data_IF_240625594685
#
_entry.id   IF_240625594685
#
_cell.length_a   1.000
_cell.length_b   1.000
_cell.length_c   1.000
_cell.angle_alpha   90.00
_cell.angle_beta   90.00
_cell.angle_gamma   90.00
#
_symmetry.space_group_name_H-M   'P 1'
#
loop_
_entity.id
_entity.type
_entity.pdbx_description
1 polymer ?
#
# COMPACT_ATOMS: atom_id res chain seq x y z
N UNK A 1 1.49 22.13 11.90
CA UNK A 1 0.42 21.09 11.52
C UNK A 1 -0.68 22.66 11.61
N UNK A 2 -0.89 22.60 10.17
CA UNK A 2 -2.40 23.09 10.12
C UNK A 2 -3.41 21.82 10.69
N UNK A 3 -4.26 22.72 11.67
CA UNK A 3 -5.22 21.64 11.91
C UNK A 3 -6.42 21.66 10.49
N UNK A 4 -5.96 20.78 9.47
CA UNK A 4 -7.39 21.45 8.43
C UNK A 4 -9.18 20.40 9.10
N UNK A 5 -9.63 21.06 8.87
CA UNK A 5 -10.82 20.53 8.73
C UNK A 5 -11.18 19.55 7.92
N UNK A 6 -11.91 18.28 8.48
CA UNK A 6 -11.97 17.19 7.76
C UNK A 6 -13.22 17.58 6.92
N UNK A 7 -12.85 17.45 5.13
CA UNK A 7 -14.02 18.52 4.42
C UNK A 7 -15.34 17.51 4.40
N UNK A 8 -16.31 17.68 3.84
CA UNK A 8 -17.80 17.25 4.02
C UNK A 8 -18.11 15.99 2.66
N UNK A 9 -18.19 14.64 3.20
CA UNK A 9 -18.35 14.16 2.00
C UNK A 9 -19.77 14.50 1.41
N UNK A 10 -19.53 14.71 0.10
CA UNK A 10 -20.96 14.75 -0.77
C UNK A 10 -20.66 12.99 -2.01
N UNK A 11 -21.50 12.10 -1.45
CA UNK A 11 -21.13 11.32 -2.24
C UNK A 11 -22.20 11.14 -3.34
N UNK A 12 -22.00 10.72 -4.28
CA UNK A 12 -23.08 10.56 -5.32
C UNK A 12 -23.72 8.61 -5.31
N UNK A 13 -24.70 8.54 -4.75
CA UNK A 13 -24.78 6.90 -4.72
C UNK A 13 -25.01 6.15 -6.44
N UNK A 14 -25.00 7.27 -7.17
CA UNK A 14 -25.14 6.37 -8.60
C UNK A 14 -23.97 5.66 -8.99
N UNK A 15 -22.83 6.51 -8.39
CA UNK A 15 -21.53 5.79 -9.03
C UNK A 15 -21.06 4.92 -7.45
N UNK A 16 -21.66 4.69 -6.86
CA UNK A 16 -21.59 3.75 -5.66
C UNK A 16 -21.48 2.19 -6.12
N UNK A 17 -20.40 1.44 -5.97
CA UNK A 17 -20.03 0.28 -6.26
C UNK A 17 -21.45 -0.73 -6.79
N UNK A 18 -22.05 -0.97 -5.46
CA UNK A 18 -23.08 -1.72 -5.84
C UNK A 18 -24.11 -1.51 -6.53
N UNK A 19 -24.23 -0.04 -7.09
CA UNK A 19 -24.69 0.71 -8.30
C UNK A 19 -24.11 0.47 -9.82
N UNK A 20 -23.09 0.11 -9.06
CA UNK A 20 -22.39 -0.02 -11.13
C UNK A 20 -22.01 -1.68 -11.13
N UNK A 21 -21.88 -2.27 -9.82
CA UNK A 21 -21.83 -3.98 -10.57
C UNK A 21 -22.73 -4.70 -9.31
N UNK A 22 -23.91 -4.92 -8.95
CA UNK A 22 -24.75 -5.45 -7.54
C UNK A 22 -24.24 -6.67 -7.44
N UNK A 23 -23.73 -7.60 -8.91
CA UNK A 23 -22.78 -9.14 -8.07
C UNK A 23 -21.70 -8.27 -7.04
N UNK A 24 -21.04 -7.56 -7.08
CA UNK A 24 -20.24 -6.95 -6.35
C UNK A 24 -20.38 -7.17 -4.60
N UNK A 25 -21.98 -7.07 -4.63
CA UNK A 25 -22.77 -6.78 -3.05
C UNK A 25 -21.69 -8.00 -1.97
N UNK A 26 -21.77 -9.29 -2.15
CA UNK A 26 -21.29 -10.41 -1.19
C UNK A 26 -19.67 -9.46 -0.53
N UNK A 27 -19.12 -9.56 -2.03
CA UNK A 27 -17.71 -9.19 -1.60
C UNK A 27 -17.60 -7.52 -0.95
N UNK A 28 -18.57 -6.58 -0.86
CA UNK A 28 -18.40 -5.79 0.19
C UNK A 28 -19.03 -6.07 1.35
N UNK A 29 -20.06 -6.67 1.16
CA UNK A 29 -20.62 -7.11 2.95
C UNK A 29 -19.66 -7.88 3.71
N UNK A 30 -18.82 -8.68 3.10
CA UNK A 30 -17.76 -9.52 3.37
C UNK A 30 -16.54 -8.45 4.25
N UNK A 31 -15.75 -7.38 3.35
CA UNK A 31 -15.37 -6.68 2.91
C UNK A 31 -15.83 -5.55 4.56
N UNK A 32 -16.82 -5.04 4.13
CA UNK A 32 -17.67 -4.27 5.48
C UNK A 32 -17.51 -5.07 6.97
N UNK A 33 -17.47 -6.38 6.72
CA UNK A 33 -17.28 -7.13 8.15
C UNK A 33 -16.30 -7.35 9.08
N UNK A 34 -14.92 -6.65 8.04
CA UNK A 34 -13.82 -6.44 9.31
C UNK A 34 -13.23 -4.74 8.44
N UNK A 35 -12.43 -4.54 9.55
CA UNK A 35 -11.83 -3.28 10.57
C UNK A 35 -10.19 -3.61 10.57
N UNK A 36 -9.48 -2.13 10.07
CA UNK A 36 -8.16 -2.17 9.85
C UNK A 36 -7.26 -3.22 11.01
N UNK A 37 -7.97 -2.66 12.40
CA UNK A 37 -7.62 -3.24 13.69
C UNK A 37 -7.73 -4.84 13.64
N UNK A 38 -8.53 -5.34 13.15
CA UNK A 38 -9.05 -7.12 12.87
C UNK A 38 -7.82 -7.74 12.66
N UNK A 39 -6.77 -6.87 11.78
CA UNK A 39 -5.75 -8.12 10.93
C UNK A 39 -4.57 -7.74 12.47
N UNK A 40 -4.61 -7.78 13.31
CA UNK A 40 -3.68 -7.78 14.86
C UNK A 40 -3.96 -8.96 15.17
N UNK A 41 -5.43 -9.58 15.26
CA UNK A 41 -6.01 -10.45 15.24
C UNK A 41 -5.76 -11.50 14.93
N UNK A 42 -4.63 -12.61 14.58
CA UNK A 42 -4.70 -13.93 13.92
C UNK A 42 -5.78 -14.98 13.39
N UNK A 43 -6.66 -14.89 14.05
CA UNK A 43 -8.28 -15.59 14.12
C UNK A 43 -8.73 -15.08 13.22
N UNK A 44 -8.95 -13.31 13.33
CA UNK A 44 -9.47 -12.36 12.31
C UNK A 44 -8.88 -12.72 10.58
N UNK A 45 -7.40 -12.77 10.73
CA UNK A 45 -6.51 -12.80 9.30
C UNK A 45 -7.19 -14.21 8.61
N UNK A 46 -6.73 -15.42 9.22
CA UNK A 46 -7.22 -16.54 8.71
C UNK A 46 -8.64 -16.37 8.50
N UNK A 47 -9.49 -15.80 9.16
CA UNK A 47 -11.04 -15.91 8.90
C UNK A 47 -11.14 -14.85 7.47
N UNK A 48 -10.59 -14.02 7.67
CA UNK A 48 -10.13 -13.25 6.08
C UNK A 48 -9.83 -13.83 4.71
N UNK A 49 -8.82 -14.25 4.88
CA UNK A 49 -7.70 -15.25 4.08
C UNK A 49 -8.85 -16.43 3.40
N UNK A 50 -9.63 -17.55 4.96
CA UNK A 50 -10.45 -18.50 3.94
C UNK A 50 -11.61 -17.43 3.15
N UNK A 51 -11.99 -16.89 3.51
CA UNK A 51 -13.30 -15.96 2.74
C UNK A 51 -12.78 -15.70 1.51
N UNK A 52 -12.14 -15.23 1.41
CA UNK A 52 -11.05 -14.87 -0.18
C UNK A 52 -10.32 -15.61 -0.49
N UNK A 53 -10.09 -17.02 -0.01
CA UNK A 53 -9.58 -17.78 -0.80
C UNK A 53 -7.87 -17.43 -1.36
N UNK A 54 -7.27 -16.93 -0.16
CA UNK A 54 -5.79 -16.25 -0.13
C UNK A 54 -4.47 -17.67 0.22
N UNK A 55 -5.32 -18.22 0.33
CA UNK A 55 -4.53 -19.46 0.58
C UNK A 55 -3.43 -20.09 -0.64
N UNK A 56 -4.02 -20.33 -1.82
CA UNK A 56 -3.12 -20.91 -3.06
C UNK A 56 -1.82 -19.46 -3.56
N UNK A 57 -1.94 -18.63 -3.22
CA UNK A 57 -0.70 -17.34 -3.35
C UNK A 57 -0.08 -17.04 -2.14
N UNK A 58 -0.62 -17.58 -1.28
CA UNK A 58 0.17 -17.47 0.22
C UNK A 58 0.99 -18.43 0.13
N UNK A 59 0.95 -19.89 -0.97
CA UNK A 59 1.63 -20.93 -0.51
C UNK A 59 3.34 -20.69 -0.37
N UNK A 60 4.01 -21.35 0.54
CA UNK A 60 5.63 -21.24 0.66
C UNK A 60 5.19 -20.02 1.75
N UNK A 61 4.60 -19.27 2.18
CA UNK A 61 4.38 -18.53 3.63
C UNK A 61 4.64 -19.53 4.51
N UNK A 62 5.52 -19.63 5.43
CA UNK A 62 5.61 -20.47 6.75
C UNK A 62 4.34 -19.90 7.34
N UNK A 63 3.68 -21.52 8.04
CA UNK A 63 2.59 -20.81 9.14
C UNK A 63 2.96 -20.05 10.39
N UNK A 64 2.23 -19.26 10.45
CA UNK A 64 2.10 -18.14 11.49
C UNK A 64 2.95 -18.78 12.59
N UNK A 65 3.95 -18.45 12.85
CA UNK A 65 4.14 -19.32 14.47
C UNK A 65 3.78 -17.71 15.35
N UNK A 66 3.38 -18.51 16.29
CA UNK A 66 2.67 -17.28 17.52
C UNK A 66 3.51 -16.91 18.05
N UNK A 67 4.95 -16.20 18.01
CA UNK A 67 5.99 -15.61 18.51
C UNK A 67 5.62 -14.36 17.85
N UNK A 68 5.48 -13.56 18.99
CA UNK A 68 5.48 -11.84 19.01
C UNK A 68 7.26 -11.51 17.58
N UNK A 69 6.85 -10.79 16.86
CA UNK A 69 7.78 -10.10 16.35
C UNK A 69 8.97 -9.00 16.81
N UNK A 70 8.44 -8.77 18.44
CA UNK A 70 9.20 -8.18 19.11
C UNK A 70 10.49 -8.54 19.86
N UNK A 71 9.88 -9.99 20.57
CA UNK A 71 10.77 -10.68 21.07
C UNK A 71 11.75 -11.67 20.38
N UNK A 72 11.76 -11.51 19.07
CA UNK A 72 12.97 -12.16 18.61
C UNK A 72 14.00 -10.69 18.62
N UNK A 73 13.65 -9.54 18.16
CA UNK A 73 14.74 -8.46 18.25
C UNK A 73 15.50 -8.38 19.82
N UNK A 74 14.93 -8.89 20.47
CA UNK A 74 15.45 -8.99 21.96
C UNK A 74 16.41 -9.57 22.36
N UNK A 75 16.63 -10.76 21.69
CA UNK A 75 17.64 -11.99 22.09
C UNK A 75 18.62 -11.93 20.83
N UNK A 76 18.85 -10.92 20.04
CA UNK A 76 20.03 -10.97 18.71
C UNK A 76 20.22 -12.39 18.16
N UNK A 77 18.56 -12.97 17.96
CA UNK A 77 18.74 -13.96 17.02
C UNK A 77 18.05 -13.28 15.88
N UNK A 78 19.61 -13.81 14.50
CA UNK A 78 19.29 -13.58 13.02
C UNK A 78 17.63 -14.28 12.66
N UNK A 79 16.70 -13.49 12.10
CA UNK A 79 15.72 -14.08 11.84
C UNK A 79 15.78 -15.46 11.07
N UNK A 80 15.45 -16.06 11.20
CA UNK A 80 15.31 -17.59 10.21
C UNK A 80 15.05 -17.35 9.04
N UNK A 81 14.32 -16.32 8.47
CA UNK A 81 13.72 -15.69 7.54
C UNK A 81 12.78 -14.46 7.59
N UNK A 82 14.27 -13.21 7.40
CA UNK A 82 13.32 -11.80 7.67
C UNK A 82 12.46 -11.21 6.86
N UNK A 83 12.04 -11.98 5.82
CA UNK A 83 11.00 -11.79 4.89
C UNK A 83 9.82 -12.77 4.75
N UNK A 84 10.00 -13.73 5.21
CA UNK A 84 8.43 -14.66 5.21
C UNK A 84 7.41 -13.72 5.18
N UNK A 85 6.47 -14.07 4.62
CA UNK A 85 4.93 -13.50 5.00
C UNK A 85 4.59 -13.37 5.99
N UNK A 86 3.74 -11.80 6.59
CA UNK A 86 3.01 -12.03 7.93
C UNK A 86 1.57 -11.52 7.45
N UNK A 87 0.31 -13.01 7.99
CA UNK A 87 -0.57 -13.27 7.31
C UNK A 87 -1.37 -11.91 7.75
N UNK A 88 -1.64 -11.43 8.51
CA UNK A 88 -1.97 -10.08 9.12
C UNK A 88 -1.90 -9.31 8.41
N UNK A 89 -0.74 -8.68 8.13
CA UNK A 89 -0.32 -7.61 7.43
C UNK A 89 -0.51 -7.56 5.85
N UNK A 90 -0.07 -9.34 4.89
CA UNK A 90 -1.11 -9.12 3.51
C UNK A 90 -2.74 -8.98 3.82
N UNK A 91 -3.35 -9.56 4.25
CA UNK A 91 -4.93 -9.72 5.11
C UNK A 91 -5.19 -8.22 5.24
N UNK A 92 -4.26 -6.99 5.45
CA UNK A 92 -4.52 -6.11 6.21
C UNK A 92 -4.36 -5.13 4.77
N UNK A 93 -3.65 -5.38 3.92
CA UNK A 93 -3.19 -4.66 2.52
C UNK A 93 -4.82 -5.26 1.50
N UNK A 94 -4.77 -6.70 1.29
CA UNK A 94 -6.05 -6.86 0.63
C UNK A 94 -7.14 -6.56 0.96
N UNK A 95 -7.62 -6.08 2.30
CA UNK A 95 -8.74 -5.97 2.86
C UNK A 95 -8.75 -4.26 2.98
N UNK A 96 -8.04 -2.86 2.27
CA UNK A 96 -7.37 -1.78 1.97
C UNK A 96 -7.78 -1.53 0.72
N UNK A 97 -7.38 -2.86 -0.07
CA UNK A 97 -7.24 -2.49 -1.60
C UNK A 97 -9.00 -2.58 -1.90
N UNK A 98 -9.64 -3.78 -1.51
CA UNK A 98 -11.21 -3.86 -1.54
C UNK A 98 -11.63 -2.74 -1.11
N UNK A 99 -11.50 -2.49 0.11
CA UNK A 99 -12.39 -1.68 1.17
C UNK A 99 -12.20 -0.22 0.83
N UNK A 100 -11.26 -0.09 0.26
CA UNK A 100 -10.96 1.73 -0.70
C UNK A 100 -11.54 1.40 -2.29
N UNK A 101 -11.37 0.12 -2.56
CA UNK A 101 -11.80 -0.41 -4.27
C UNK A 101 -10.46 0.28 -5.50
N UNK A 102 -9.49 0.67 -4.60
CA UNK A 102 -8.19 0.80 -5.37
C UNK A 102 -8.16 0.82 -6.85
N UNK A 103 -7.79 1.95 -7.72
CA UNK A 103 -7.77 1.60 -8.94
C UNK A 103 -6.99 1.73 -9.75
N UNK A 104 -5.32 2.16 -8.51
CA UNK A 104 -4.09 2.32 -9.55
C UNK A 104 -3.40 2.11 -7.99
N UNK A 105 -2.15 0.75 -7.66
CA UNK A 105 -1.77 1.01 -6.46
C UNK A 105 -0.09 1.00 -6.83
N UNK A 106 0.33 1.76 -5.70
CA UNK A 106 2.64 2.58 -6.12
C UNK A 106 2.84 1.13 -4.92
N UNK A 107 3.28 0.52 -5.29
CA UNK A 107 3.98 -0.36 -4.04
C UNK A 107 5.81 -0.24 -4.20
N UNK A 108 6.22 0.41 -2.87
CA UNK A 108 7.80 -0.07 -3.00
C UNK A 108 8.30 -0.67 -1.97
N UNK A 109 9.18 -1.58 -2.39
CA UNK A 109 9.63 -3.21 -2.39
C UNK A 109 8.60 -4.26 -2.66
N UNK A 110 8.94 -5.23 -3.26
CA UNK A 110 7.99 -6.05 -4.27
C UNK A 110 8.55 -7.72 -3.33
N UNK A 111 7.04 -8.08 -2.93
CA UNK A 111 7.42 -9.76 -2.28
C UNK A 111 5.38 -10.22 -2.30
N UNK A 112 5.43 -10.94 -1.30
CA UNK A 112 4.04 -11.06 -1.20
C UNK A 112 2.84 -10.14 -1.18
N UNK A 113 3.19 -9.28 -0.81
CA UNK A 113 2.40 -8.06 -0.85
C UNK A 113 2.05 -7.87 -2.23
N UNK A 114 3.10 -7.72 -3.15
CA UNK A 114 2.69 -7.50 -4.19
C UNK A 114 1.23 -8.95 -5.03
N UNK A 115 1.50 -9.87 -4.72
CA UNK A 115 1.05 -10.90 -5.03
C UNK A 115 -0.50 -11.17 -4.40
N UNK A 116 -0.75 -10.37 -3.24
CA UNK A 116 -2.63 -10.04 -2.69
C UNK A 116 -2.60 -9.22 -2.95
N UNK A 117 -1.96 -7.74 -3.30
CA UNK A 117 -2.41 -6.72 -3.98
C UNK A 117 -2.95 -6.75 -5.27
N UNK A 118 -2.28 -7.36 -6.09
CA UNK A 118 -2.63 -8.26 -7.84
C UNK A 118 -3.92 -9.17 -7.70
N UNK A 119 -4.03 -9.69 -6.70
CA UNK A 119 -5.39 -10.71 -6.23
C UNK A 119 -6.43 -9.41 -5.70
N UNK A 120 -6.52 -8.81 -4.88
CA UNK A 120 -7.68 -7.51 -5.09
C UNK A 120 -7.94 -7.28 -6.35
N UNK A 121 -6.84 -6.85 -6.58
CA UNK A 121 -6.56 -5.78 -8.27
C UNK A 121 -7.79 -6.76 -9.43
N UNK A 122 -7.31 -7.96 -9.47
CA UNK A 122 -8.03 -8.83 -10.11
C UNK A 122 -9.65 -9.04 -10.13
N UNK A 123 -9.92 -9.52 -8.59
CA UNK A 123 -11.22 -8.97 -7.97
C UNK A 123 -12.10 -7.88 -8.43
N UNK A 124 -11.70 -6.73 -8.47
CA UNK A 124 -11.82 -5.49 -8.76
C UNK A 124 -12.18 -4.81 -10.33
N UNK A 125 -10.81 -5.58 -10.96
CA UNK A 125 -11.57 -5.47 -12.31
C UNK A 125 -12.34 -6.33 -13.03
N UNK A 126 -12.78 -7.40 -12.42
CA UNK A 126 -13.20 -8.56 -12.85
C UNK A 126 -15.00 -7.94 -13.06
N UNK A 127 -15.09 -6.90 -12.00
CA UNK A 127 -16.30 -6.35 -11.51
C UNK A 127 -16.30 -4.91 -11.98
N UNK A 128 -15.38 -3.92 -12.66
CA UNK A 128 -15.73 -2.61 -12.49
C UNK A 128 -14.63 -2.04 -13.43
N UNK A 129 -14.06 -3.14 -14.60
CA UNK A 129 -12.84 -2.31 -15.43
C UNK A 129 -13.33 -1.34 -16.59
N UNK A 130 -14.90 -2.23 -17.03
CA UNK A 130 -15.36 -1.38 -18.03
C UNK A 130 -15.71 -0.04 -17.59
N UNK A 131 -16.57 -0.16 -16.45
CA UNK A 131 -16.93 1.18 -15.55
C UNK A 131 -15.46 2.31 -15.24
N UNK A 132 -14.46 1.98 -14.88
CA UNK A 132 -13.33 2.66 -14.70
C UNK A 132 -12.97 3.14 -15.64
N UNK A 133 -12.67 2.42 -17.38
CA UNK A 133 -11.74 3.18 -18.52
C UNK A 133 -12.62 4.57 -19.11
N UNK A 134 -14.22 4.12 -18.46
CA UNK A 134 -15.52 5.27 -19.41
C UNK A 134 -15.27 6.40 -18.57
N UNK A 135 -15.31 6.09 -17.11
CA UNK A 135 -15.56 7.18 -16.27
C UNK A 135 -14.31 7.64 -15.18
N UNK A 136 -12.80 7.18 -15.34
CA UNK A 136 -12.10 7.39 -14.32
C UNK A 136 -10.41 8.23 -16.03
N UNK A 137 -9.86 8.79 -15.10
CA UNK A 137 -8.73 9.20 -16.03
C UNK A 137 -7.44 8.05 -15.59
N UNK A 138 -7.49 7.01 -16.20
CA UNK A 138 -6.23 6.05 -15.55
C UNK A 138 -6.17 5.14 -16.92
N UNK A 139 -5.41 4.57 -17.73
CA UNK A 139 -4.94 3.76 -18.64
C UNK A 139 -4.86 2.39 -18.31
N UNK A 140 -4.38 2.26 -17.11
CA UNK A 140 -4.28 0.84 -16.54
C UNK A 140 -4.87 0.48 -15.19
N UNK A 141 -6.54 0.41 -15.14
CA UNK A 141 -6.90 0.51 -14.31
C UNK A 141 -7.15 -0.81 -13.41
N UNK A 142 -7.22 -0.72 -11.80
CA UNK A 142 -7.07 -2.01 -11.21
C UNK A 142 -5.72 -2.69 -11.57
N UNK A 143 -4.70 -2.52 -11.38
CA UNK A 143 -3.26 -2.82 -11.42
C UNK A 143 -2.22 -2.09 -10.31
N UNK A 144 -1.34 -2.88 -10.30
CA UNK A 144 -0.34 -2.65 -8.92
C UNK A 144 1.15 -2.97 -9.65
N UNK A 145 1.85 -1.31 -9.45
CA UNK A 145 2.79 -1.11 -9.88
C UNK A 145 3.90 -1.17 -8.37
N UNK A 146 4.55 -2.03 -8.32
CA UNK A 146 5.51 -2.45 -7.90
C UNK A 146 7.14 -1.66 -8.31
N UNK A 147 8.00 -0.85 -7.24
CA UNK A 147 9.56 -0.75 -7.00
C UNK A 147 9.90 -1.55 -6.67
N UNK A 148 11.24 -2.28 -7.07
CA UNK A 148 12.21 -2.88 -6.45
C UNK A 148 13.22 -2.64 -6.47
N UNK A 149 13.88 -2.89 -5.75
CA UNK A 149 15.49 -2.42 -6.09
C UNK A 149 16.93 -3.85 -6.09
N UNK A 150 16.23 -4.98 -5.81
CA UNK A 150 16.58 -5.99 -5.93
C UNK A 150 16.49 -7.19 -7.06
N UNK A 151 17.16 -7.35 -7.64
CA UNK A 151 16.54 -8.33 -8.84
C UNK A 151 16.38 -9.47 -8.52
N UNK A 152 16.69 -10.22 -8.01
CA UNK A 152 16.50 -11.34 -6.74
C UNK A 152 14.65 -11.78 -6.51
N UNK A 153 14.72 -10.33 -5.79
CA UNK A 153 13.31 -10.41 -5.41
C UNK A 153 11.93 -9.81 -6.47
N UNK A 154 12.46 -8.81 -7.24
CA UNK A 154 11.57 -8.78 -9.07
C UNK A 154 11.56 -9.69 -9.25
N UNK A 155 12.37 -11.13 -9.96
CA UNK A 155 12.25 -11.93 -10.51
C UNK A 155 11.76 -13.23 -9.68
N UNK A 156 11.54 -13.69 -8.00
CA UNK A 156 10.90 -14.28 -7.17
C UNK A 156 9.61 -14.04 -7.00
N UNK A 157 9.15 -12.29 -7.25
CA UNK A 157 7.78 -11.70 -6.88
C UNK A 157 7.31 -11.85 -8.51
N UNK A 158 7.82 -11.66 -9.47
CA UNK A 158 7.36 -11.88 -11.02
C UNK A 158 6.99 -13.84 -10.97
N UNK A 159 7.82 -14.45 -10.43
CA UNK A 159 7.29 -15.51 -10.21
C UNK A 159 6.48 -16.38 -9.97
N UNK A 160 6.10 -15.92 -8.86
CA UNK A 160 4.81 -15.92 -7.62
C UNK A 160 3.71 -15.41 -8.55
N UNK A 161 3.71 -14.28 -9.20
CA UNK A 161 2.68 -13.85 -9.48
C UNK A 161 1.51 -14.74 -10.78
N UNK A 162 2.59 -16.07 -11.19
CA UNK A 162 2.13 -16.61 -12.42
C UNK A 162 0.71 -16.40 -13.56
N UNK A 163 0.53 -17.11 -14.30
CA UNK A 163 -0.34 -16.35 -15.12
C UNK A 163 -1.55 -15.61 -14.82
N UNK A 164 -1.98 -16.05 -13.76
CA UNK A 164 -3.25 -15.56 -13.10
C UNK A 164 -3.14 -14.18 -12.82
N UNK A 165 -2.30 -13.80 -11.94
CA UNK A 165 -1.80 -12.50 -11.62
C UNK A 165 -0.97 -11.21 -12.15
N UNK A 166 -0.08 -11.66 -12.87
CA UNK A 166 0.46 -11.19 -13.79
C UNK A 166 0.08 -9.89 -14.83
N UNK A 167 -1.52 -10.30 -15.35
CA UNK A 167 -2.25 -9.48 -15.91
C UNK A 167 -2.51 -7.67 -15.07
N UNK A 168 -2.16 -8.11 -13.62
CA UNK A 168 -2.67 -6.98 -12.55
C UNK A 168 -1.56 -6.26 -12.08
N UNK A 169 -0.41 -6.96 -12.35
CA UNK A 169 0.83 -6.41 -11.47
C UNK A 169 2.26 -5.99 -12.31
N UNK A 170 2.69 -4.86 -12.03
CA UNK A 170 3.69 -4.59 -13.04
C UNK A 170 4.97 -4.66 -12.09
N UNK A 171 6.10 -5.59 -12.07
CA UNK A 171 7.52 -4.99 -11.00
C UNK A 171 8.22 -4.64 -11.83
N UNK A 172 8.90 -3.31 -11.62
CA UNK A 172 9.98 -2.53 -12.35
C UNK A 172 11.07 -2.37 -11.24
N UNK A 173 12.09 -2.57 -11.58
CA UNK A 173 13.34 -2.56 -11.24
C UNK A 173 14.03 -1.12 -11.06
N UNK A 174 14.63 -0.58 -10.33
CA UNK A 174 15.03 0.57 -10.24
C UNK A 174 15.96 0.93 -9.02
N UNK A 175 16.72 1.23 -9.60
CA UNK A 175 17.97 1.71 -8.66
C UNK A 175 17.50 2.52 -7.50
N UNK A 176 18.58 3.05 -5.78
CA UNK A 176 18.36 3.81 -5.14
C UNK A 176 19.43 4.77 -5.09
N UNK A 177 18.80 5.89 -4.73
CA UNK A 177 19.98 7.25 -4.75
C UNK A 177 19.77 7.73 -3.75
N UNK A 178 21.13 7.91 -2.62
CA UNK A 178 21.28 8.67 -1.65
C UNK A 178 21.23 10.22 -2.35
N UNK A 179 20.08 11.43 -1.32
CA UNK A 179 19.81 12.19 -1.83
C UNK A 179 19.56 13.40 -0.47
N UNK A 180 20.21 14.64 -1.10
CA UNK A 180 19.39 15.66 0.43
C UNK A 180 18.35 16.14 -0.29
N UNK A 181 17.39 16.26 0.97
CA UNK A 181 15.85 16.95 0.82
C UNK A 181 15.55 17.71 1.55
N UNK A 182 15.70 19.19 1.29
CA UNK A 182 15.55 20.11 2.49
C UNK A 182 16.77 20.14 3.46
N UNK A 183 18.13 20.17 3.10
CA UNK A 183 19.13 19.71 3.67
C UNK A 183 18.92 18.23 4.35
N UNK A 184 18.00 17.56 4.23
CA UNK A 184 18.29 16.37 5.14
C UNK A 184 18.31 14.62 4.40
N UNK A 185 18.93 14.27 4.73
CA UNK A 185 19.65 13.13 3.94
C UNK A 185 18.20 12.07 3.96
N UNK A 186 17.61 11.17 2.89
CA UNK A 186 17.11 10.61 2.37
C UNK A 186 17.63 9.55 1.18
N UNK A 187 16.46 8.57 0.70
CA UNK A 187 16.69 7.56 -0.08
C UNK A 187 15.38 8.08 -1.14
N UNK A 188 15.80 7.76 -2.88
CA UNK A 188 14.45 7.88 -3.49
C UNK A 188 14.70 6.94 -4.81
N UNK A 189 13.82 6.06 -5.31
CA UNK A 189 14.05 5.30 -6.65
C UNK A 189 14.41 6.30 -7.48
N UNK A 190 15.53 6.15 -8.75
CA UNK A 190 15.88 6.82 -9.67
C UNK A 190 14.55 6.70 -10.68
N UNK A 191 13.78 6.08 -10.92
CA UNK A 191 12.84 5.46 -12.03
C UNK A 191 11.62 5.13 -11.12
N UNK A 192 10.52 6.11 -11.42
CA UNK A 192 9.23 5.64 -10.67
C UNK A 192 8.18 5.56 -11.96
N UNK A 193 6.81 4.66 -11.64
CA UNK A 193 6.21 4.47 -12.61
C UNK A 193 5.26 6.01 -12.87
N UNK A 194 5.08 6.19 -14.40
CA UNK A 194 4.05 6.97 -14.26
C UNK A 194 2.81 6.86 -14.09
N UNK A 195 1.82 7.24 -13.20
CA UNK A 195 0.67 6.79 -12.83
C UNK A 195 0.41 7.70 -11.65
N UNK A 196 -0.88 7.95 -11.51
CA UNK A 196 -1.61 8.78 -10.31
C UNK A 196 -2.34 7.31 -9.19
N UNK A 197 -1.00 6.82 -8.64
CA UNK A 197 -1.78 5.90 -7.60
C UNK A 197 -2.86 6.66 -6.29
N UNK A 198 -4.28 6.04 -6.04
CA UNK A 198 -5.15 5.60 -5.35
C UNK A 198 -4.64 5.01 -3.61
N UNK A 199 -4.05 4.15 -3.72
CA UNK A 199 -3.19 3.41 -2.21
C UNK A 199 -1.86 3.61 -2.75
N UNK A 200 -0.65 3.75 -2.08
CA UNK A 200 0.73 3.54 -1.88
C UNK A 200 0.91 2.48 -0.95
N UNK A 201 1.80 1.84 -0.95
CA UNK A 201 2.19 0.67 0.02
C UNK A 201 4.17 1.19 0.08
N UNK A 202 4.32 1.68 1.42
CA UNK A 202 6.12 1.84 1.65
C UNK A 202 6.32 0.91 2.15
N UNK A 203 7.05 0.01 1.45
CA UNK A 203 7.83 -1.20 2.61
C UNK A 203 9.25 -1.55 2.12
N UNK A 204 9.98 -0.59 0.86
CA UNK A 204 10.85 -0.31 0.83
C UNK A 204 11.57 1.33 -0.11
N UNK A 205 12.66 1.15 -0.36
CA UNK A 205 13.69 0.63 -0.15
C UNK A 205 14.28 0.10 0.71
N UNK A 206 15.40 -0.89 0.65
CA UNK A 206 16.08 -1.40 1.92
C UNK A 206 17.14 -0.62 2.29
N UNK A 207 17.66 -0.08 3.65
CA UNK A 207 18.88 0.54 3.83
C UNK A 207 20.30 0.49 3.29
N UNK A 208 20.23 -0.82 2.53
CA UNK A 208 20.81 -1.75 1.86
C UNK A 208 21.39 -1.71 0.44
N UNK A 209 20.19 -0.91 -0.05
CA UNK A 209 19.84 -0.98 -1.40
C UNK A 209 20.64 0.47 -2.19
N UNK A 210 21.56 1.12 -1.29
CA UNK A 210 22.71 1.89 -2.07
C UNK A 210 24.00 2.18 -1.01
N UNK A 211 25.02 2.10 -1.76
CA UNK A 211 26.65 2.09 -0.95
C UNK A 211 27.01 3.89 -0.94
N UNK A 212 26.30 4.39 -1.59
CA UNK A 212 25.95 5.95 -1.81
C UNK A 212 26.70 6.63 -0.08
N UNK A 213 27.55 7.73 -0.59
CA UNK A 213 27.84 8.60 1.10
C UNK A 213 27.43 9.95 0.33
N UNK A 214 27.23 10.33 1.29
CA UNK A 214 27.29 12.00 0.86
C UNK A 214 27.70 13.06 2.37
N UNK A 215 28.72 13.65 2.05
CA UNK A 215 29.10 14.53 3.45
C UNK A 215 30.00 13.18 4.70
N UNK A 216 30.19 12.12 4.23
CA UNK A 216 30.36 10.84 5.15
C UNK A 216 29.11 10.32 5.71
N UNK A 217 28.29 10.68 5.09
CA UNK A 217 26.96 9.90 5.74
C UNK A 217 26.49 8.86 4.62
N UNK A 218 26.02 7.79 4.97
CA UNK A 218 25.70 6.32 4.75
C UNK A 218 23.99 6.65 5.40
N UNK A 219 23.56 5.55 4.45
CA UNK A 219 22.16 5.30 4.32
C UNK A 219 22.75 3.26 5.64
N UNK A 220 23.78 2.62 4.51
CA UNK A 220 23.97 1.32 4.71
C UNK A 220 24.31 1.26 6.49
N UNK A 221 23.31 1.05 7.19
CA UNK A 221 23.67 0.85 8.60
C UNK A 221 22.63 0.44 9.12
N UNK A 222 23.23 -0.90 10.17
CA UNK A 222 22.08 -1.41 10.84
C UNK A 222 21.43 -0.48 11.94
N UNK A 223 22.01 0.22 12.34
CA UNK A 223 21.70 1.47 13.21
C UNK A 223 20.85 2.62 12.83
N UNK A 224 20.50 2.12 11.23
CA UNK A 224 19.18 2.83 10.48
C UNK A 224 17.72 2.68 10.28
N UNK A 225 17.04 3.72 10.17
CA UNK A 225 15.84 2.72 8.96
C UNK A 225 15.86 3.99 8.17
N UNK A 226 15.20 3.25 7.12
CA UNK A 226 15.10 3.20 5.34
C UNK A 226 14.32 4.98 5.54
N UNK A 227 15.12 5.63 4.73
CA UNK A 227 14.39 7.05 4.59
C UNK A 227 13.77 7.59 3.42
N UNK A 228 12.97 6.65 2.64
CA UNK A 228 12.24 7.03 1.54
C UNK A 228 11.70 8.73 1.44
N UNK A 229 11.99 8.93 0.16
CA UNK A 229 11.25 11.09 0.23
C UNK A 229 10.71 10.70 -1.30
N UNK A 230 10.39 9.31 -1.55
CA UNK A 230 9.40 9.28 -3.03
C UNK A 230 8.09 10.23 -2.78
N UNK A 231 7.68 9.62 -2.43
CA UNK A 231 6.09 10.55 -2.15
C UNK A 231 6.27 11.71 -2.05
N UNK A 232 6.94 12.79 -1.34
CA UNK A 232 7.29 14.26 -1.26
C UNK A 232 7.21 14.19 -2.64
N UNK A 233 7.82 13.57 -3.71
CA UNK A 233 7.73 14.32 -5.09
C UNK A 233 6.91 14.00 -5.89
N UNK A 234 5.69 13.21 -5.29
CA UNK A 234 4.45 12.99 -6.07
C UNK A 234 3.00 13.57 -5.10
N UNK A 235 3.59 14.10 -3.84
CA UNK A 235 2.60 14.40 -2.70
C UNK A 235 1.12 15.51 -3.30
N UNK A 236 1.64 16.74 -4.35
CA UNK A 236 0.62 17.31 -5.32
C UNK A 236 0.16 16.70 -6.79
N UNK A 237 0.84 16.16 -7.09
CA UNK A 237 0.17 15.25 -8.23
C UNK A 237 -0.72 13.58 -7.67
N UNK A 238 -0.97 13.61 -6.45
CA UNK A 238 -1.84 12.42 -5.59
C UNK A 238 -3.54 13.35 -5.92
N UNK A 239 -4.22 12.74 -6.11
CA UNK A 239 -5.72 13.13 -5.97
C UNK A 239 -6.16 12.94 -4.61
N UNK A 240 -6.99 13.80 -4.08
CA UNK A 240 -7.62 13.40 -3.14
C UNK A 240 -9.01 11.77 -2.64
N UNK A 241 -8.56 11.28 -1.75
CA UNK A 241 -9.05 9.92 -1.93
C UNK A 241 -7.39 9.37 -1.39
N UNK A 242 -6.65 9.81 -1.98
CA UNK A 242 -5.55 8.31 -1.73
C UNK A 242 -5.19 7.91 -0.53
N UNK A 243 -4.81 6.91 -0.25
CA UNK A 243 -4.14 6.59 1.05
C UNK A 243 -2.74 6.11 0.66
N UNK A 244 -1.87 6.05 2.17
CA UNK A 244 -0.87 5.44 1.95
C UNK A 244 -0.44 4.47 3.37
N UNK A 245 0.33 3.82 2.87
CA UNK A 245 0.42 2.81 4.19
C UNK A 245 2.03 3.09 4.30
N UNK A 246 2.44 2.87 5.86
CA UNK A 246 3.97 2.70 5.66
C UNK A 246 4.38 1.69 6.73
N UNK A 247 4.91 0.69 6.49
CA UNK A 247 5.19 -0.74 7.26
C UNK A 247 6.15 -0.87 7.83
N UNK A 248 6.20 -0.80 9.09
CA UNK A 248 7.72 -1.24 10.09
C UNK A 248 8.64 -0.20 10.21
N UNK A 249 8.00 1.19 9.45
CA UNK A 249 9.00 2.64 8.96
C UNK A 249 8.36 3.87 10.08
N UNK A 250 8.55 3.68 11.43
CA UNK A 250 8.09 4.42 11.91
C UNK A 250 8.68 6.05 11.50
N UNK A 251 10.28 5.71 11.41
CA UNK A 251 11.21 7.11 11.36
C UNK A 251 10.80 7.76 10.17
N UNK A 252 10.54 6.79 8.99
CA UNK A 252 10.11 7.27 7.64
C UNK A 252 8.62 7.80 7.71
N UNK A 253 7.76 7.32 8.30
CA UNK A 253 6.62 7.98 8.70
C UNK A 253 6.17 8.79 8.91
N UNK A 254 7.06 9.25 10.40
CA UNK A 254 7.29 10.92 11.13
C UNK A 254 8.37 11.80 9.99
N UNK A 255 8.96 11.87 9.26
CA UNK A 255 9.61 11.93 8.47
C UNK A 255 8.55 12.40 7.42
N UNK A 256 7.73 11.53 6.55
CA UNK A 256 6.54 12.19 5.46
C UNK A 256 5.80 13.06 6.41
N UNK A 257 5.16 12.87 7.39
CA UNK A 257 4.13 13.75 8.32
C UNK A 257 4.62 14.88 8.40
N UNK A 258 6.00 15.05 8.36
CA UNK A 258 6.57 16.43 9.04
C UNK A 258 6.95 16.99 8.07
N UNK A 259 6.81 16.41 6.66
CA UNK A 259 7.04 17.46 5.54
C UNK A 259 6.02 17.45 4.75
N UNK A 260 4.97 16.56 4.73
CA UNK A 260 3.49 17.20 4.07
C UNK A 260 2.74 18.47 3.94
N UNK A 261 2.70 19.27 2.88
CA UNK A 261 1.85 19.84 2.98
C UNK A 261 0.44 20.28 2.84
N UNK A 262 0.03 18.96 1.86
CA UNK A 262 -1.35 18.48 2.02
C UNK A 262 -2.07 18.13 3.61
N UNK A 263 -3.71 18.05 3.41
CA UNK A 263 -4.59 17.73 4.55
C UNK A 263 -4.72 15.85 4.43
N UNK A 264 -3.42 15.62 5.20
CA UNK A 264 -3.03 14.29 5.38
C UNK A 264 -3.87 13.54 6.54
N UNK A 265 -4.95 13.04 7.06
CA UNK A 265 -5.10 12.64 8.17
C UNK A 265 -4.13 11.74 8.54
N UNK A 266 -4.12 11.12 9.49
CA UNK A 266 -3.28 9.99 9.87
C UNK A 266 -3.06 9.63 11.44
N UNK A 267 -3.28 8.21 11.20
CA UNK A 267 -3.14 7.20 12.45
C UNK A 267 -2.31 5.99 12.64
N UNK A 268 -1.60 5.59 13.75
CA UNK A 268 -0.32 4.72 13.89
C UNK A 268 -1.10 3.58 14.65
N UNK A 269 -1.03 2.55 13.94
CA UNK A 269 -1.76 1.30 14.49
C UNK A 269 -0.24 0.81 15.03
N UNK A 270 -0.23 0.67 16.50
CA UNK A 270 1.14 0.64 17.11
C UNK A 270 1.24 -1.28 17.22
N UNK A 271 -0.30 -1.37 17.36
CA UNK A 271 -0.40 -3.21 17.29
C UNK A 271 0.20 -4.09 16.34
N UNK A 272 -0.24 -3.37 15.15
CA UNK A 272 0.24 -4.08 13.70
C UNK A 272 1.26 -3.21 12.92
N UNK A 273 2.01 -2.06 13.84
CA UNK A 273 3.60 -1.68 13.34
C UNK A 273 3.23 -0.79 12.45
N UNK A 274 2.25 -0.64 11.78
CA UNK A 274 1.68 0.45 10.73
C UNK A 274 1.55 1.97 11.01
N UNK A 275 1.79 2.73 9.64
CA UNK A 275 1.14 4.10 9.93
C UNK A 275 0.59 4.36 8.85
N UNK A 276 -0.71 4.96 9.06
CA UNK A 276 -2.01 5.44 7.85
C UNK A 276 -1.95 6.21 7.70
N UNK A 277 -1.66 7.31 6.52
CA UNK A 277 -2.27 8.48 6.13
C UNK A 277 -3.51 8.24 4.78
N UNK A 278 -4.42 9.19 5.44
CA UNK A 278 -5.68 9.43 4.56
C UNK A 278 -5.67 10.76 3.32
N UNK A 279 -5.75 11.51 2.49
CA UNK A 279 -5.82 12.43 1.73
C UNK A 279 -7.18 13.04 1.94
N UNK A 280 -7.50 13.57 2.56
CA UNK A 280 -9.03 14.48 3.23
C UNK A 280 -9.00 15.51 2.60
N UNK A 281 -9.41 15.89 1.30
CA UNK A 281 -9.87 17.29 0.09
C UNK A 281 -11.23 17.11 0.15
N UNK A 282 -11.64 18.37 -0.49
CA UNK A 282 -12.91 18.71 -1.72
C UNK A 282 -11.75 17.90 -2.89
N UNK A 283 -12.86 17.13 -3.38
CA UNK A 283 -12.28 16.75 -5.10
C UNK A 283 -11.97 18.23 -5.62
N UNK A 284 -10.70 17.25 -6.35
CA UNK A 284 -10.28 18.48 -7.70
C UNK A 284 -11.02 18.87 -9.05
N UNK A 285 -12.48 17.74 -9.13
CA UNK A 285 -12.82 17.98 -9.89
C UNK A 285 -14.22 16.64 -10.40
N UNK A 286 -14.71 17.16 -11.30
CA UNK A 286 -15.73 15.58 -11.24
C UNK A 286 -15.55 14.42 -11.32
N UNK A 287 -13.48 13.78 -12.25
CA UNK A 287 -13.51 13.01 -12.10
C UNK A 287 -12.79 12.26 -11.18
N UNK A 288 -12.56 13.34 -10.24
CA UNK A 288 -12.08 13.12 -8.94
C UNK A 288 -13.06 12.84 -8.11
N UNK A 289 -14.03 13.70 -7.80
CA UNK A 289 -15.79 13.33 -7.30
C UNK A 289 -16.31 11.66 -7.98
N UNK A 290 -15.97 11.06 -8.91
CA UNK A 290 -16.50 9.87 -9.39
C UNK A 290 -15.60 8.98 -8.41
N UNK A 291 -14.17 9.03 -8.34
CA UNK A 291 -13.40 8.07 -7.72
C UNK A 291 -14.02 8.18 -6.32
N UNK A 292 -14.12 9.26 -6.23
CA UNK A 292 -14.08 9.35 -4.37
C UNK A 292 -15.70 8.69 -4.25
N UNK A 293 -16.99 9.18 -5.12
CA UNK A 293 -17.65 8.60 -4.60
C UNK A 293 -17.80 6.74 -5.04
N UNK A 294 -16.91 5.89 -5.55
CA UNK A 294 -16.49 4.70 -5.97
C UNK A 294 -15.79 3.83 -4.94
N UNK A 295 -15.04 5.10 -4.40
CA UNK A 295 -13.82 4.44 -3.34
C UNK A 295 -14.38 4.98 -1.96
N UNK A 296 -14.83 5.60 -1.12
CA UNK A 296 -15.71 6.21 -0.48
C UNK A 296 -16.98 5.98 -0.13
N UNK A 297 -17.48 5.00 -0.53
CA UNK A 297 -18.94 4.39 -0.39
C UNK A 297 -19.35 4.31 0.93
N UNK A 298 -18.50 4.06 1.64
CA UNK A 298 -18.61 4.38 3.28
C UNK A 298 -17.87 5.09 3.95
N UNK A 299 -17.69 6.23 3.47
CA UNK A 299 -17.00 7.51 3.93
C UNK A 299 -15.12 7.37 4.03
N UNK A 300 -14.36 8.09 4.48
CA UNK A 300 -13.32 8.68 4.95
C UNK A 300 -12.92 7.51 5.52
N UNK A 301 -11.49 6.75 5.42
CA UNK A 301 -11.16 5.20 6.51
C UNK A 301 -10.34 6.34 7.50
N UNK A 302 -9.98 7.16 7.78
CA UNK A 302 -9.51 7.74 9.02
C UNK A 302 -10.49 8.72 9.72
#
# INVERSE_FOLDING_TARGET
MHAWEKPVLRLDPANAPTAIAPAFQPVEALVGGFALTDFNDPARARAYADALDLWPHLAGAGEPTATDPLAELRDGVEKADPLGPVLGDLCRLHWLALRRRSVSVLEFGSGFSTVILAHAMRLLAGHFDGWARRHLRTEQPFHVHAVEEDPRYQALTRERLGPALQPHATVTRSSVELITHDNRFATVYSELPNIAPDLIYLDGPSQFATTARLNGFSIASPERMPMSADILRLEFFLEPGCVLIVDGRTQNARFLRSYFRRAWAYHHDRAGDIHLFELQEEPLGPINQRRLDFSLSQGWLL
#
